data_IF_921404730861
#
_entry.id   IF_921404730861
#
_cell.length_a   1.000
_cell.length_b   1.000
_cell.length_c   1.000
_cell.angle_alpha   90.00
_cell.angle_beta   90.00
_cell.angle_gamma   90.00
#
_symmetry.space_group_name_H-M   'P 1'
#
loop_
_entity.id
_entity.type
_entity.pdbx_description
1 polymer ?
#
# COMPACT_ATOMS: atom_id res chain seq x y z
N UNK A 1 -10.63 8.97 38.77
CA UNK A 1 -12.00 8.66 38.74
C UNK A 1 -12.06 7.59 37.93
N UNK A 2 -13.11 6.83 38.33
CA UNK A 2 -13.54 5.06 36.99
C UNK A 2 -14.61 5.37 36.96
N UNK A 3 -15.28 5.08 35.39
CA UNK A 3 -16.62 5.27 34.89
C UNK A 3 -16.69 3.84 34.19
N UNK A 4 -18.46 3.78 33.76
CA UNK A 4 -18.58 2.68 33.36
C UNK A 4 -17.39 2.40 31.90
N UNK A 5 -17.22 1.30 31.61
CA UNK A 5 -16.25 0.75 30.48
C UNK A 5 -14.75 1.24 31.57
N UNK A 6 -14.81 1.59 31.86
CA UNK A 6 -13.03 1.63 32.94
C UNK A 6 -12.34 2.88 32.45
N UNK A 7 -13.76 3.67 31.96
CA UNK A 7 -12.63 4.92 31.56
C UNK A 7 -12.19 5.81 32.69
N UNK A 8 -10.88 6.27 32.80
CA UNK A 8 -10.32 6.83 33.86
C UNK A 8 -9.38 8.13 33.30
N UNK A 9 -10.48 9.31 34.21
CA UNK A 9 -9.73 10.76 33.89
C UNK A 9 -9.92 11.15 35.10
N UNK A 10 -9.33 12.61 35.41
CA UNK A 10 -8.98 13.24 36.69
C UNK A 10 -9.31 14.60 36.82
N UNK A 11 -9.64 14.76 38.34
CA UNK A 11 -10.16 16.33 37.93
C UNK A 11 -9.49 16.83 38.86
N UNK A 12 -8.83 18.09 38.76
CA UNK A 12 -7.85 18.63 39.95
C UNK A 12 -8.85 19.33 40.98
N UNK A 13 -8.46 18.74 42.31
CA UNK A 13 -9.36 19.64 43.01
C UNK A 13 -9.00 20.81 43.60
N UNK A 14 -8.07 21.55 43.35
CA UNK A 14 -7.71 22.82 43.49
C UNK A 14 -8.53 23.87 42.30
N UNK A 15 -8.56 23.77 40.64
CA UNK A 15 -8.94 23.69 39.98
C UNK A 15 -10.99 23.77 40.09
N UNK A 16 -10.88 22.80 41.59
CA UNK A 16 -12.26 22.63 41.61
C UNK A 16 -13.07 23.43 42.47
N UNK A 17 -12.11 24.63 42.59
CA UNK A 17 -12.65 25.11 43.88
C UNK A 17 -12.94 24.90 45.21
N UNK A 18 -12.14 23.66 45.57
CA UNK A 18 -11.81 23.17 46.92
C UNK A 18 -10.48 22.80 47.68
N UNK A 19 -9.61 23.46 46.96
CA UNK A 19 -8.37 23.67 47.94
C UNK A 19 -8.40 25.00 48.14
N UNK A 20 -8.61 25.33 49.79
CA UNK A 20 -8.37 26.15 49.84
C UNK A 20 -6.85 26.91 50.07
N UNK A 21 -6.74 27.59 50.02
CA UNK A 21 -5.51 28.86 49.67
C UNK A 21 -4.83 28.50 51.03
N UNK A 22 -3.82 28.44 51.40
CA UNK A 22 -3.05 28.03 52.34
C UNK A 22 -3.15 29.41 53.27
N UNK A 23 -3.81 30.76 52.70
CA UNK A 23 -4.22 31.89 53.50
C UNK A 23 -5.67 31.66 53.88
N UNK A 24 -6.66 30.99 53.34
CA UNK A 24 -7.90 30.80 53.82
C UNK A 24 -7.74 29.61 54.77
N UNK A 25 -7.11 29.27 54.41
CA UNK A 25 -6.81 27.38 55.96
C UNK A 25 -5.71 28.28 56.90
N UNK A 26 -4.95 29.09 56.98
CA UNK A 26 -4.60 29.81 57.65
C UNK A 26 -6.08 30.74 58.50
N UNK A 27 -6.48 31.49 57.64
CA UNK A 27 -7.55 32.31 58.45
C UNK A 27 -8.70 31.53 59.22
N UNK A 28 -9.08 30.15 58.40
CA UNK A 28 -10.28 29.43 59.21
C UNK A 28 -9.27 29.08 60.68
N UNK A 29 -8.19 28.53 60.48
CA UNK A 29 -7.66 28.25 61.68
C UNK A 29 -7.19 28.86 62.34
N UNK A 30 -7.09 30.57 62.23
CA UNK A 30 -6.82 31.28 62.99
C UNK A 30 -8.38 31.95 63.57
N UNK A 31 -9.08 32.17 62.86
CA UNK A 31 -10.66 32.10 63.42
C UNK A 31 -10.94 30.99 64.57
N UNK A 32 -10.91 29.97 64.30
CA UNK A 32 -11.38 28.67 65.51
C UNK A 32 -11.08 29.05 67.12
N UNK A 33 -11.62 29.03 67.47
CA UNK A 33 -11.99 29.44 69.05
C UNK A 33 -11.39 30.61 69.43
N UNK A 34 -11.54 31.58 68.43
CA UNK A 34 -10.91 33.52 68.98
C UNK A 34 -12.79 33.87 68.68
N UNK A 35 -13.63 33.02 68.13
CA UNK A 35 -14.75 33.83 67.68
C UNK A 35 -15.87 33.98 69.00
N UNK A 36 -15.55 33.53 70.17
CA UNK A 36 -16.10 33.43 71.69
C UNK A 36 -15.37 34.28 72.72
N UNK A 37 -16.22 34.54 73.90
CA UNK A 37 -15.38 34.96 75.20
C UNK A 37 -14.54 34.16 75.39
N UNK A 38 -13.41 34.39 76.45
CA UNK A 38 -12.18 34.15 76.73
C UNK A 38 -12.49 32.62 77.51
N UNK A 39 -13.39 32.58 78.10
CA UNK A 39 -13.50 31.42 78.81
C UNK A 39 -13.77 30.02 77.30
N UNK A 40 -14.75 30.45 76.22
CA UNK A 40 -15.29 30.00 75.41
C UNK A 40 -14.21 29.34 74.20
N UNK A 41 -13.23 30.09 74.11
CA UNK A 41 -12.13 30.05 73.23
C UNK A 41 -10.83 29.32 73.93
N UNK A 42 -11.21 29.31 75.50
CA UNK A 42 -10.09 28.40 75.98
C UNK A 42 -10.16 27.42 75.99
N UNK A 43 -11.84 26.93 75.98
CA UNK A 43 -12.40 25.67 76.26
C UNK A 43 -11.43 24.84 75.11
N UNK A 44 -12.02 25.59 73.84
CA UNK A 44 -11.85 25.49 72.53
C UNK A 44 -10.65 24.95 72.43
N UNK A 45 -9.50 26.11 72.85
CA UNK A 45 -7.94 25.78 72.80
C UNK A 45 -7.95 24.30 73.29
N UNK A 46 -8.23 24.22 74.61
CA UNK A 46 -7.86 22.48 74.79
C UNK A 46 -8.21 21.16 74.53
N UNK A 47 -9.65 21.78 74.05
CA UNK A 47 -10.69 20.35 73.73
C UNK A 47 -9.58 20.00 72.07
N UNK A 48 -8.78 20.87 71.48
CA UNK A 48 -8.17 21.00 70.13
C UNK A 48 -6.73 20.43 70.71
N UNK A 49 -6.31 20.99 71.08
CA UNK A 49 -5.11 20.09 71.56
C UNK A 49 -5.03 18.29 72.26
N UNK A 50 -6.45 18.25 72.31
CA UNK A 50 -6.42 17.44 73.35
C UNK A 50 -7.21 15.91 71.97
N UNK A 51 -8.22 16.55 71.37
CA UNK A 51 -8.34 15.97 70.22
C UNK A 51 -8.65 17.01 68.74
N UNK A 52 -7.54 16.56 67.88
CA UNK A 52 -7.98 16.77 66.49
C UNK A 52 -9.04 16.88 66.09
N UNK A 53 -9.31 18.71 65.66
CA UNK A 53 -10.35 18.38 65.25
C UNK A 53 -10.38 19.31 63.79
N UNK A 54 -10.59 18.11 62.81
CA UNK A 54 -10.76 18.52 61.08
C UNK A 54 -11.64 20.13 61.28
N UNK A 55 -11.09 20.80 60.81
CA UNK A 55 -11.52 22.16 59.89
C UNK A 55 -12.53 21.62 59.00
N UNK A 56 -13.72 22.03 58.97
CA UNK A 56 -14.94 21.80 57.87
C UNK A 56 -14.41 22.35 56.67
N UNK A 57 -13.93 22.37 55.43
CA UNK A 57 -14.01 22.70 54.01
C UNK A 57 -15.78 22.71 53.61
N UNK A 58 -15.33 24.13 54.16
CA UNK A 58 -16.62 24.50 53.26
C UNK A 58 -17.06 24.45 51.87
N UNK A 59 -17.49 23.16 50.74
CA UNK A 59 -16.99 22.72 49.93
C UNK A 59 -18.51 23.27 49.43
N UNK A 60 -19.12 24.15 49.89
CA UNK A 60 -20.15 25.38 48.97
C UNK A 60 -20.49 26.03 47.94
N UNK A 61 -18.62 26.33 47.44
CA UNK A 61 -17.87 27.16 46.24
C UNK A 61 -17.39 26.03 45.08
N UNK A 62 -17.79 24.39 44.96
CA UNK A 62 -17.25 23.89 43.84
C UNK A 62 -17.77 24.79 42.67
N UNK A 63 -16.77 24.57 42.00
CA UNK A 63 -16.88 25.03 40.47
C UNK A 63 -17.02 24.09 39.88
N UNK A 64 -18.51 24.27 39.37
CA UNK A 64 -19.34 23.31 38.59
C UNK A 64 -19.12 23.52 37.21
N UNK A 65 -18.70 24.74 36.95
CA UNK A 65 -18.09 25.04 35.63
C UNK A 65 -16.95 23.73 34.60
N UNK A 66 -16.23 24.07 35.77
CA UNK A 66 -14.61 23.35 35.63
C UNK A 66 -15.20 21.87 35.56
N UNK A 67 -15.80 21.42 36.59
CA UNK A 67 -16.31 19.70 36.86
C UNK A 67 -16.43 19.51 35.31
N UNK A 68 -18.03 20.30 34.92
CA UNK A 68 -18.75 19.95 33.83
C UNK A 68 -17.74 20.04 32.76
N UNK A 69 -16.48 20.50 32.61
CA UNK A 69 -15.61 21.01 31.56
C UNK A 69 -14.67 19.20 31.45
N UNK A 70 -14.41 19.03 32.41
CA UNK A 70 -13.61 17.73 32.44
C UNK A 70 -14.90 16.74 32.08
N UNK A 71 -16.26 16.79 32.14
CA UNK A 71 -16.85 15.87 31.66
C UNK A 71 -17.03 15.89 30.19
N UNK A 72 -17.22 16.86 29.88
CA UNK A 72 -17.67 17.25 28.52
C UNK A 72 -16.58 16.45 27.57
N UNK A 73 -15.13 17.38 28.18
CA UNK A 73 -14.00 17.01 27.78
C UNK A 73 -13.43 15.25 27.37
N UNK A 74 -13.81 14.75 28.18
CA UNK A 74 -13.76 13.05 28.11
C UNK A 74 -15.49 12.17 28.05
N UNK A 75 -16.16 13.24 27.35
CA UNK A 75 -17.81 12.70 26.93
C UNK A 75 -17.32 11.33 25.09
N UNK A 76 -16.22 12.08 24.55
CA UNK A 76 -16.14 11.35 23.41
C UNK A 76 -15.79 9.72 23.08
N UNK A 77 -14.80 9.77 24.61
CA UNK A 77 -14.07 8.53 24.93
C UNK A 77 -15.57 7.86 25.30
N UNK A 78 -15.95 8.72 26.68
CA UNK A 78 -17.25 7.72 27.14
C UNK A 78 -18.44 7.35 25.95
N UNK A 79 -18.55 7.68 24.81
CA UNK A 79 -19.36 7.78 24.04
C UNK A 79 -19.35 6.70 23.16
N UNK A 80 -17.87 6.13 22.77
CA UNK A 80 -17.53 5.36 22.56
C UNK A 80 -17.47 3.74 22.54
N UNK A 81 -16.91 4.36 24.16
CA UNK A 81 -17.54 3.41 25.12
C UNK A 81 -18.80 2.48 25.30
N UNK A 82 -19.97 3.40 25.25
CA UNK A 82 -21.36 3.30 24.96
C UNK A 82 -21.62 3.16 23.86
N UNK A 83 -20.98 3.18 22.84
CA UNK A 83 -21.33 2.87 20.97
C UNK A 83 -22.52 3.26 20.61
N UNK A 84 -22.35 3.75 19.67
CA UNK A 84 -23.19 4.12 18.45
C UNK A 84 -23.70 3.25 17.88
N UNK A 85 -23.14 1.86 17.74
CA UNK A 85 -23.55 0.61 17.16
C UNK A 85 -24.30 -0.23 17.40
N UNK A 86 -25.47 -0.56 17.38
CA UNK A 86 -26.43 -1.28 17.66
C UNK A 86 -26.03 -2.95 17.87
N UNK A 87 -25.00 -2.87 16.89
CA UNK A 87 -24.62 -4.59 16.66
C UNK A 87 -23.41 -4.38 16.18
N UNK A 88 -22.34 -5.67 16.40
CA UNK A 88 -21.17 -6.10 15.43
C UNK A 88 -21.51 -7.34 15.30
N UNK A 89 -20.96 -7.77 13.55
CA UNK A 89 -20.89 -9.26 13.19
C UNK A 89 -19.82 -9.80 13.21
N UNK A 90 -18.95 -10.30 14.13
CA UNK A 90 -17.51 -10.91 14.26
C UNK A 90 -17.76 -12.18 13.64
N UNK A 91 -17.50 -11.96 12.37
CA UNK A 91 -17.44 -12.94 11.07
C UNK A 91 -16.53 -14.57 11.83
N UNK A 92 -15.18 -14.40 11.97
CA UNK A 92 -14.32 -15.02 12.55
C UNK A 92 -14.70 -16.02 13.48
N UNK A 93 -15.18 -15.37 14.66
CA UNK A 93 -16.25 -15.84 16.10
C UNK A 93 -17.13 -16.71 15.61
N UNK A 94 -17.80 -16.05 14.49
CA UNK A 94 -19.18 -16.75 14.38
C UNK A 94 -20.32 -16.27 15.14
N UNK A 95 -20.18 -14.66 15.58
CA UNK A 95 -21.04 -14.43 16.72
C UNK A 95 -21.56 -12.93 16.34
N UNK A 96 -22.82 -12.69 16.39
CA UNK A 96 -23.23 -11.21 16.62
C UNK A 96 -22.82 -11.12 17.89
N UNK A 97 -22.58 -9.52 18.19
CA UNK A 97 -22.01 -9.18 19.57
C UNK A 97 -22.91 -8.05 19.23
N UNK A 98 -23.58 -7.68 20.81
CA UNK A 98 -24.49 -7.11 20.63
C UNK A 98 -24.32 -6.32 22.56
N UNK A 99 -24.26 -5.21 23.01
CA UNK A 99 -24.67 -5.14 24.36
C UNK A 99 -25.52 -4.22 24.52
N UNK A 100 -26.76 -4.61 25.96
CA UNK A 100 -27.81 -4.65 26.38
C UNK A 100 -27.85 -2.83 26.45
N UNK A 101 -28.41 -1.78 25.85
CA UNK A 101 -28.41 -0.88 25.74
C UNK A 101 -27.44 -0.03 25.30
N UNK A 102 -26.50 -0.59 24.13
CA UNK A 102 -25.98 0.38 23.08
C UNK A 102 -26.56 1.18 22.61
N UNK A 103 -26.23 2.26 21.94
CA UNK A 103 -26.97 3.35 21.54
C UNK A 103 -28.01 4.27 22.00
N UNK A 104 -28.43 3.37 23.14
CA UNK A 104 -29.94 3.94 23.99
C UNK A 104 -29.76 4.49 25.85
N UNK A 105 -28.61 3.74 25.92
CA UNK A 105 -27.64 4.11 27.62
C UNK A 105 -27.16 5.21 26.63
N UNK A 106 -26.90 6.46 28.15
CA UNK A 106 -26.10 7.96 28.25
C UNK A 106 -25.81 7.83 29.66
N UNK A 107 -24.44 8.30 30.03
CA UNK A 107 -24.23 8.77 31.17
C UNK A 107 -24.80 9.74 31.57
N UNK A 108 -25.24 9.57 32.92
CA UNK A 108 -25.89 10.65 33.90
C UNK A 108 -25.26 11.44 34.06
N UNK A 109 -24.61 12.45 33.64
CA UNK A 109 -23.77 13.68 33.84
C UNK A 109 -24.00 14.45 34.82
N UNK A 110 -25.38 14.85 35.16
CA UNK A 110 -25.96 15.27 36.06
C UNK A 110 -25.26 14.73 37.46
N UNK A 111 -25.93 13.57 37.53
CA UNK A 111 -25.80 12.36 38.34
C UNK A 111 -24.26 12.51 39.24
N UNK A 112 -23.83 12.31 38.06
CA UNK A 112 -21.67 12.27 37.87
C UNK A 112 -21.07 13.48 38.20
N UNK A 113 -22.15 14.37 38.44
CA UNK A 113 -21.12 15.80 38.52
C UNK A 113 -21.50 16.06 39.95
N UNK A 114 -22.47 15.28 40.55
CA UNK A 114 -23.20 15.48 41.79
C UNK A 114 -22.26 14.66 42.78
N UNK A 115 -21.66 13.51 42.20
CA UNK A 115 -21.01 12.81 42.70
C UNK A 115 -19.59 12.89 42.86
N UNK A 116 -18.98 13.65 41.88
CA UNK A 116 -17.45 14.43 42.23
C UNK A 116 -17.69 14.97 42.86
N UNK A 117 -18.65 16.09 43.06
CA UNK A 117 -18.37 17.41 44.28
C UNK A 117 -18.69 16.75 45.31
N UNK A 118 -19.41 15.52 45.79
CA UNK A 118 -19.80 14.64 46.82
C UNK A 118 -17.86 14.17 47.44
N UNK A 119 -17.61 13.41 46.61
CA UNK A 119 -16.47 12.75 46.56
C UNK A 119 -15.12 14.05 46.73
N UNK A 120 -15.59 15.30 45.99
CA UNK A 120 -14.41 16.16 46.58
C UNK A 120 -14.64 16.47 47.80
N UNK A 121 -15.75 16.50 48.49
CA UNK A 121 -15.87 16.78 49.62
C UNK A 121 -15.55 16.37 50.51
N UNK A 122 -15.95 15.22 50.64
CA UNK A 122 -15.30 14.03 51.73
C UNK A 122 -13.91 13.87 51.86
N UNK A 123 -13.06 14.71 50.32
CA UNK A 123 -11.69 14.07 50.52
C UNK A 123 -11.20 12.80 49.78
N UNK A 124 -12.09 12.68 49.26
CA UNK A 124 -12.50 10.82 48.39
C UNK A 124 -10.96 11.29 47.06
N UNK A 125 -10.11 10.23 47.13
CA UNK A 125 -8.82 10.63 46.08
C UNK A 125 -9.36 9.68 44.45
N UNK A 126 -10.18 8.93 45.22
CA UNK A 126 -10.82 8.19 43.48
C UNK A 126 -12.67 8.25 43.84
N UNK A 127 -13.19 7.91 42.74
CA UNK A 127 -14.44 7.47 42.37
C UNK A 127 -14.55 6.55 41.45
N UNK A 128 -15.70 5.76 41.70
CA UNK A 128 -16.07 4.64 41.04
C UNK A 128 -17.58 5.11 40.28
N UNK A 129 -18.14 5.45 39.01
CA UNK A 129 -19.45 6.00 38.52
C UNK A 129 -19.45 4.83 37.80
N UNK A 130 -20.96 4.38 37.56
CA UNK A 130 -21.50 3.44 37.24
C UNK A 130 -22.95 3.51 36.70
N UNK A 131 -23.97 4.84 36.80
CA UNK A 131 -25.25 4.99 36.92
C UNK A 131 -25.29 6.11 35.28
N UNK A 132 -26.16 5.03 34.53
CA UNK A 132 -26.57 5.51 33.33
C UNK A 132 -27.77 5.49 33.16
N UNK A 133 -28.57 6.60 32.29
CA UNK A 133 -29.64 6.61 31.54
C UNK A 133 -30.51 6.64 30.41
N UNK A 134 -31.34 6.09 30.03
CA UNK A 134 -32.30 5.79 29.21
C UNK A 134 -33.07 4.33 29.35
N UNK A 135 -33.57 3.83 28.21
CA UNK A 135 -34.14 3.16 27.68
C UNK A 135 -33.12 1.57 27.67
N UNK A 136 -33.87 0.28 27.96
CA UNK A 136 -33.24 -1.07 27.78
C UNK A 136 -34.24 -1.73 26.77
N UNK A 137 -34.50 -0.68 25.35
CA UNK A 137 -35.81 -1.49 24.41
C UNK A 137 -34.61 -2.48 23.67
N UNK A 138 -35.66 -3.32 23.20
CA UNK A 138 -35.16 -4.57 22.68
C UNK A 138 -34.77 -4.67 21.21
N UNK A 139 -33.90 -4.47 20.86
CA UNK A 139 -33.74 -4.53 19.04
C UNK A 139 -34.63 -5.19 18.13
N UNK A 140 -34.84 -4.36 17.03
CA UNK A 140 -35.51 -5.08 16.12
C UNK A 140 -34.49 -5.80 15.53
N UNK A 141 -34.45 -7.51 16.05
CA UNK A 141 -33.65 -8.77 15.33
C UNK A 141 -34.13 -8.77 14.52
N UNK A 142 -35.27 -8.89 13.80
CA UNK A 142 -35.49 -9.19 12.15
C UNK A 142 -35.42 -8.03 11.36
N UNK A 143 -34.89 -6.41 11.40
CA UNK A 143 -34.60 -5.61 10.90
C UNK A 143 -33.00 -6.02 10.97
N UNK A 144 -32.15 -6.78 12.20
CA UNK A 144 -30.68 -6.67 11.96
C UNK A 144 -30.45 -8.16 11.13
N UNK A 145 -31.35 -8.90 11.35
CA UNK A 145 -31.41 -10.32 10.01
C UNK A 145 -31.90 -9.88 8.73
N UNK A 146 -32.34 -9.21 8.48
CA UNK A 146 -32.86 -8.71 7.17
C UNK A 146 -31.55 -7.70 6.66
N UNK A 147 -30.96 -7.34 7.53
CA UNK A 147 -29.50 -6.11 6.83
C UNK A 147 -28.59 -6.84 6.86
N UNK A 148 -28.45 -7.80 7.45
CA UNK A 148 -27.41 -9.15 7.76
C UNK A 148 -27.36 -10.30 6.75
N UNK A 149 -28.75 -10.53 6.35
CA UNK A 149 -28.95 -11.74 5.44
C UNK A 149 -28.00 -11.66 4.73
N UNK A 150 -26.95 -12.21 3.75
CA UNK A 150 -26.23 -11.54 2.31
C UNK A 150 -26.32 -13.19 1.87
N UNK A 151 -26.36 -13.38 0.80
CA UNK A 151 -25.66 -14.70 0.29
C UNK A 151 -24.21 -14.18 -0.14
N UNK A 152 -23.26 -15.39 0.06
CA UNK A 152 -22.17 -15.74 0.09
C UNK A 152 -21.68 -15.24 -1.54
N UNK A 153 -20.51 -14.41 -1.71
CA UNK A 153 -20.59 -14.25 -3.35
C UNK A 153 -18.86 -14.12 -3.31
N UNK A 154 -18.55 -14.30 -4.10
CA UNK A 154 -16.71 -14.38 -4.36
C UNK A 154 -16.45 -12.92 -5.24
N UNK A 155 -15.34 -13.05 -4.85
CA UNK A 155 -14.51 -11.36 -5.34
C UNK A 155 -14.67 -11.97 -6.60
N UNK A 156 -14.63 -10.58 -7.38
CA UNK A 156 -14.58 -10.61 -9.01
C UNK A 156 -14.07 -9.29 -9.39
N UNK A 157 -13.13 -9.20 -10.60
CA UNK A 157 -12.80 -8.41 -11.18
C UNK A 157 -14.37 -7.33 -12.12
N UNK A 158 -13.98 -5.92 -11.93
CA UNK A 158 -14.90 -5.36 -13.04
C UNK A 158 -14.79 -5.52 -14.72
N UNK A 159 -15.79 -5.52 -15.19
CA UNK A 159 -15.79 -5.98 -16.62
C UNK A 159 -15.43 -4.99 -17.28
N UNK A 160 -14.78 -3.85 -16.79
CA UNK A 160 -14.60 -2.27 -17.48
C UNK A 160 -12.72 -2.39 -18.29
N UNK A 161 -12.57 -3.67 -17.87
CA UNK A 161 -10.73 -3.83 -18.71
C UNK A 161 -9.98 -2.41 -17.21
N UNK A 162 -10.34 -2.40 -16.46
CA UNK A 162 -9.34 -1.93 -15.37
C UNK A 162 -9.11 -2.73 -13.82
N UNK A 163 -9.69 -3.66 -14.36
CA UNK A 163 -9.13 -5.34 -12.82
C UNK A 163 -9.52 -4.28 -11.31
N UNK A 164 -10.06 -3.73 -11.24
CA UNK A 164 -10.46 -3.13 -9.95
C UNK A 164 -11.27 -4.55 -9.65
N UNK A 165 -10.97 -4.73 -7.57
CA UNK A 165 -11.64 -5.66 -7.47
C UNK A 165 -12.54 -4.68 -6.90
N UNK A 166 -13.85 -5.86 -6.97
CA UNK A 166 -15.30 -5.63 -6.21
C UNK A 166 -15.19 -6.86 -4.98
N UNK A 167 -14.92 -6.30 -4.16
CA UNK A 167 -14.73 -7.24 -2.57
C UNK A 167 -15.84 -8.76 -3.03
N UNK A 168 -15.57 -9.81 -2.00
CA UNK A 168 -16.49 -10.55 -1.40
C UNK A 168 -17.46 -10.15 -0.36
N UNK A 169 -18.24 -11.02 -0.81
CA UNK A 169 -19.51 -10.44 0.36
C UNK A 169 -19.83 -12.09 1.10
N UNK A 170 -19.03 -12.19 2.25
CA UNK A 170 -19.20 -12.93 3.16
C UNK A 170 -20.92 -13.60 3.52
N UNK A 171 -21.24 -14.55 3.26
CA UNK A 171 -22.16 -14.91 3.86
C UNK A 171 -22.71 -15.23 5.12
N UNK A 172 -23.78 -14.60 5.88
CA UNK A 172 -24.39 -14.67 7.24
C UNK A 172 -25.35 -14.99 7.48
N UNK A 173 -25.87 -15.89 8.91
CA UNK A 173 -27.55 -15.88 9.33
C UNK A 173 -27.25 -16.45 10.71
N UNK A 174 -28.59 -15.41 11.13
CA UNK A 174 -28.48 -16.28 12.68
C UNK A 174 -30.13 -16.56 13.04
N UNK A 175 -30.58 -16.90 13.74
CA UNK A 175 -31.93 -17.34 14.48
C UNK A 175 -32.36 -16.36 15.54
N UNK A 176 -33.25 -15.39 15.09
CA UNK A 176 -34.05 -13.99 15.23
C UNK A 176 -34.97 -14.61 16.50
N UNK A 177 -35.16 -15.98 16.93
CA UNK A 177 -36.05 -16.30 18.10
C UNK A 177 -34.56 -16.50 19.55
N UNK A 178 -33.93 -16.96 18.90
CA UNK A 178 -32.59 -17.50 19.97
C UNK A 178 -32.27 -15.90 20.21
N UNK A 179 -31.80 -15.19 18.95
CA UNK A 179 -31.12 -13.97 19.71
C UNK A 179 -32.31 -12.83 20.56
N UNK A 180 -33.22 -13.70 20.38
CA UNK A 180 -34.37 -13.02 21.12
C UNK A 180 -34.03 -13.28 22.47
N UNK A 181 -34.54 -14.48 23.41
CA UNK A 181 -33.64 -15.32 23.84
C UNK A 181 -32.84 -14.89 24.89
N UNK A 182 -32.01 -14.71 23.99
CA UNK A 182 -30.44 -14.00 24.76
C UNK A 182 -30.27 -12.74 25.07
N UNK A 183 -30.58 -11.75 24.52
CA UNK A 183 -30.97 -10.90 24.72
C UNK A 183 -31.91 -10.68 26.19
N UNK A 184 -33.20 -11.34 25.94
CA UNK A 184 -34.01 -11.19 27.53
C UNK A 184 -33.36 -11.30 28.36
N UNK A 185 -32.24 -12.37 28.70
CA UNK A 185 -31.86 -13.06 29.88
C UNK A 185 -30.70 -12.55 30.37
N UNK A 186 -29.66 -11.66 29.35
CA UNK A 186 -28.51 -10.75 29.61
C UNK A 186 -29.15 -9.58 30.68
N UNK A 187 -28.13 -9.21 31.71
CA UNK A 187 -28.22 -8.14 32.72
C UNK A 187 -27.90 -6.58 31.59
N UNK A 188 -28.70 -5.30 32.54
CA UNK A 188 -28.09 -4.17 31.79
C UNK A 188 -26.54 -4.10 31.25
N UNK A 189 -26.44 -3.64 30.38
CA UNK A 189 -25.02 -3.30 29.74
C UNK A 189 -23.98 -4.36 29.60
N UNK A 190 -24.96 -5.77 29.78
CA UNK A 190 -23.88 -6.93 29.92
C UNK A 190 -23.69 -7.13 27.92
N UNK A 191 -23.14 -7.84 27.72
CA UNK A 191 -22.27 -8.69 26.27
C UNK A 191 -23.78 -9.59 25.63
N UNK A 192 -24.04 -9.50 24.75
CA UNK A 192 -24.95 -10.55 24.23
C UNK A 192 -24.39 -10.97 22.88
N UNK A 193 -23.74 -12.27 22.56
CA UNK A 193 -23.23 -13.03 21.91
C UNK A 193 -24.43 -14.37 21.49
N UNK A 194 -24.79 -13.64 20.26
CA UNK A 194 -25.52 -14.78 19.06
C UNK A 194 -24.90 -15.50 18.02
N UNK A 195 -25.09 -16.59 18.33
CA UNK A 195 -24.51 -17.17 17.61
C UNK A 195 -24.99 -17.16 16.24
N UNK A 196 -24.00 -16.86 15.13
CA UNK A 196 -24.04 -16.67 13.07
C UNK A 196 -23.49 -18.21 12.73
N UNK A 197 -24.30 -18.56 11.69
CA UNK A 197 -23.86 -19.22 10.85
C UNK A 197 -23.00 -18.26 9.24
N UNK A 198 -21.79 -18.60 9.32
CA UNK A 198 -21.12 -17.72 8.62
C UNK A 198 -20.45 -18.61 7.29
N UNK A 199 -21.01 -17.93 5.99
CA UNK A 199 -20.23 -18.80 4.64
C UNK A 199 -19.32 -18.17 4.41
N UNK A 200 -17.73 -18.41 4.21
CA UNK A 200 -17.26 -17.95 3.78
C UNK A 200 -16.94 -17.97 1.98
N UNK A 201 -16.87 -16.73 1.15
CA UNK A 201 -16.53 -17.18 -0.22
C UNK A 201 -15.35 -18.07 -0.76
N UNK A 202 -15.43 -18.90 -1.66
CA UNK A 202 -13.99 -19.19 -2.13
C UNK A 202 -13.22 -18.52 -2.74
N UNK A 203 -13.28 -17.35 -3.27
CA UNK A 203 -12.27 -16.14 -3.97
C UNK A 203 -12.66 -14.61 -3.28
N UNK A 204 -11.89 -14.66 -2.46
CA UNK A 204 -11.15 -13.28 -1.69
C UNK A 204 -10.55 -12.03 -2.53
N UNK A 205 -10.93 -10.68 -2.09
CA UNK A 205 -10.37 -9.54 -2.75
C UNK A 205 -9.15 -9.63 -2.54
N UNK A 206 -8.48 -10.17 -1.43
CA UNK A 206 -6.84 -10.26 -0.96
C UNK A 206 -6.52 -10.91 -1.85
N UNK A 207 -6.90 -12.58 -2.65
CA UNK A 207 -6.11 -13.51 -3.24
C UNK A 207 -6.30 -12.66 -4.57
N UNK A 208 -7.12 -11.89 -5.32
CA UNK A 208 -7.44 -11.64 -6.42
C UNK A 208 -6.42 -10.66 -6.68
N UNK A 209 -6.37 -9.22 -5.84
CA UNK A 209 -5.25 -8.57 -5.48
C UNK A 209 -3.63 -9.28 -5.89
N UNK A 210 -3.87 -10.58 -5.73
CA UNK A 210 -2.18 -11.25 -5.24
C UNK A 210 -2.03 -11.95 -6.02
N UNK A 211 -3.18 -12.01 -7.05
CA UNK A 211 -2.84 -12.97 -8.34
C UNK A 211 -2.53 -11.88 -9.63
N UNK A 212 -2.71 -10.57 -9.60
CA UNK A 212 -2.45 -9.75 -10.47
C UNK A 212 -0.62 -9.76 -10.47
N UNK A 213 -0.20 -9.96 -11.39
CA UNK A 213 1.30 -9.20 -11.02
C UNK A 213 2.31 -10.37 -10.36
N UNK A 214 1.53 -11.80 -10.29
CA UNK A 214 2.43 -12.56 -9.60
C UNK A 214 3.28 -13.54 -10.69
N UNK A 215 3.23 -13.19 -11.56
CA UNK A 215 4.03 -14.13 -12.18
C UNK A 215 5.16 -13.41 -13.07
N UNK A 216 6.41 -13.78 -13.21
CA UNK A 216 7.62 -12.57 -13.95
C UNK A 216 7.18 -13.28 -15.26
N UNK A 217 6.90 -12.58 -16.46
CA UNK A 217 6.73 -12.49 -17.78
C UNK A 217 7.50 -12.51 -18.80
N UNK A 218 8.61 -11.99 -18.72
CA UNK A 218 9.53 -11.19 -19.40
C UNK A 218 10.89 -10.19 -18.12
N UNK A 219 12.20 -10.70 -18.31
CA UNK A 219 12.89 -9.68 -18.14
C UNK A 219 14.25 -9.69 -18.80
N UNK A 220 15.00 -8.58 -18.82
CA UNK A 220 16.39 -8.48 -19.30
C UNK A 220 17.47 -7.34 -18.19
N UNK A 221 18.74 -7.88 -18.41
CA UNK A 221 19.55 -7.02 -17.31
C UNK A 221 20.85 -6.56 -18.85
N UNK A 222 21.25 -5.63 -18.29
CA UNK A 222 22.31 -4.53 -19.10
C UNK A 222 23.13 -4.05 -17.88
N UNK A 223 24.40 -3.93 -18.10
CA UNK A 223 25.62 -3.77 -17.64
C UNK A 223 25.83 -2.05 -18.20
N UNK A 224 26.19 -1.49 -17.06
CA UNK A 224 26.52 0.14 -17.65
C UNK A 224 27.63 0.09 -16.53
N UNK A 225 28.62 -0.66 -15.62
CA UNK A 225 29.65 -0.59 -14.71
C UNK A 225 30.79 0.91 -15.00
N UNK A 226 30.92 0.60 -16.88
CA UNK A 226 32.16 1.26 -16.99
C UNK A 226 31.38 2.96 -18.10
N UNK A 227 30.34 3.50 -16.86
CA UNK A 227 29.48 4.76 -17.43
C UNK A 227 30.69 6.02 -16.49
N UNK A 228 30.00 6.59 -17.23
CA UNK A 228 30.61 8.17 -16.56
C UNK A 228 29.40 8.45 -15.44
N UNK A 229 29.58 9.25 -14.15
CA UNK A 229 28.81 9.84 -13.30
C UNK A 229 27.11 10.13 -13.97
N UNK A 230 27.61 11.24 -15.14
CA UNK A 230 26.35 11.85 -15.61
C UNK A 230 25.19 10.71 -16.35
N UNK A 231 26.63 9.48 -17.20
CA UNK A 231 25.37 8.49 -17.92
C UNK A 231 24.61 7.87 -16.62
N UNK A 232 25.26 7.26 -15.73
CA UNK A 232 24.77 6.70 -14.90
C UNK A 232 23.35 7.21 -13.70
N UNK A 233 23.61 8.79 -13.76
CA UNK A 233 22.90 9.28 -13.29
C UNK A 233 21.12 9.39 -14.12
N UNK A 234 21.79 9.67 -15.70
CA UNK A 234 21.09 9.76 -16.88
C UNK A 234 20.61 8.30 -17.04
N UNK A 235 20.65 6.82 -16.97
CA UNK A 235 20.12 5.63 -16.42
C UNK A 235 19.14 5.65 -15.57
N UNK A 236 19.95 5.78 -14.85
CA UNK A 236 19.28 5.42 -13.68
C UNK A 236 17.67 6.58 -13.22
N UNK A 237 17.55 8.21 -13.86
CA UNK A 237 16.68 8.63 -13.56
C UNK A 237 15.42 8.40 -14.74
N UNK A 238 15.78 7.71 -15.93
CA UNK A 238 15.11 7.19 -17.11
C UNK A 238 14.48 6.18 -16.65
N UNK A 239 14.58 4.89 -16.05
CA UNK A 239 14.32 3.61 -15.78
C UNK A 239 13.45 4.49 -14.37
N UNK A 240 14.09 5.30 -13.64
CA UNK A 240 13.05 5.30 -12.29
C UNK A 240 11.57 6.31 -12.77
N UNK A 241 11.47 6.52 -14.14
CA UNK A 241 9.88 7.38 -14.35
C UNK A 241 9.55 6.23 -15.32
N UNK A 242 10.01 5.06 -15.32
CA UNK A 242 9.47 4.00 -15.98
C UNK A 242 8.68 3.24 -15.16
N UNK A 243 9.83 2.92 -14.16
CA UNK A 243 9.14 1.32 -12.79
C UNK A 243 7.85 2.00 -12.16
N UNK A 244 7.08 0.80 -11.62
CA UNK A 244 5.75 1.20 -11.24
C UNK A 244 4.84 1.16 -12.47
N UNK A 245 5.09 1.41 -14.01
CA UNK A 245 4.03 1.72 -14.65
C UNK A 245 3.37 0.41 -15.16
N UNK A 246 2.28 0.63 -14.82
CA UNK A 246 0.98 -0.41 -15.19
C UNK A 246 0.27 -0.32 -16.50
N UNK A 247 -0.13 -1.17 -17.21
CA UNK A 247 -0.64 -0.82 -18.87
C UNK A 247 -1.72 -2.19 -18.30
N UNK A 248 -2.91 -1.88 -18.45
CA UNK A 248 -3.93 -2.47 -18.71
C UNK A 248 -4.24 -3.12 -20.40
N UNK A 249 -4.97 -4.37 -20.75
CA UNK A 249 -5.32 -4.78 -21.70
C UNK A 249 -5.77 -3.46 -22.84
N UNK A 250 -4.90 -3.19 -23.76
CA UNK A 250 -5.04 -2.97 -24.89
C UNK A 250 -4.32 -1.93 -24.91
N UNK A 251 -3.47 -1.09 -23.63
CA UNK A 251 -2.63 0.23 -23.32
C UNK A 251 -1.49 0.21 -23.98
N UNK A 252 -0.85 1.29 -24.93
CA UNK A 252 0.05 1.78 -25.99
C UNK A 252 1.08 1.97 -24.72
N UNK A 253 2.02 1.54 -24.52
CA UNK A 253 3.51 2.66 -24.13
C UNK A 253 4.07 3.38 -24.79
N UNK A 254 4.09 4.61 -24.41
CA UNK A 254 5.00 5.01 -25.35
C UNK A 254 6.17 5.48 -24.61
N UNK A 255 7.93 5.19 -24.88
CA UNK A 255 9.30 5.65 -24.02
C UNK A 255 9.49 7.10 -24.12
N UNK A 256 8.95 8.18 -25.04
CA UNK A 256 9.02 9.30 -25.00
C UNK A 256 8.09 10.04 -23.94
N UNK A 257 6.91 9.30 -24.44
CA UNK A 257 5.75 10.11 -23.76
C UNK A 257 6.27 9.89 -21.62
N UNK A 258 6.49 8.67 -21.61
CA UNK A 258 6.35 8.75 -20.01
C UNK A 258 8.11 8.76 -19.64
N UNK A 259 8.92 8.65 -20.37
CA UNK A 259 10.53 9.43 -19.45
C UNK A 259 10.08 11.15 -19.85
N UNK A 260 9.67 11.64 -21.03
CA UNK A 260 9.49 13.04 -21.22
C UNK A 260 10.60 13.56 -21.90
N UNK A 261 11.12 15.07 -22.15
CA UNK A 261 11.96 15.27 -22.60
C UNK A 261 13.04 15.02 -21.74
N UNK A 262 14.14 15.07 -22.38
CA UNK A 262 15.64 14.90 -21.86
C UNK A 262 16.16 16.25 -21.96
N UNK A 263 15.83 17.05 -20.75
CA UNK A 263 16.35 18.12 -20.97
C UNK A 263 17.24 18.43 -19.43
N UNK A 264 18.23 19.71 -19.13
CA UNK A 264 18.72 20.02 -18.08
C UNK A 264 18.23 20.00 -17.23
N UNK A 265 16.70 20.82 -16.76
CA UNK A 265 15.69 21.42 -16.57
C UNK A 265 15.18 20.08 -15.98
N UNK A 266 15.11 18.90 -16.61
CA UNK A 266 14.21 17.26 -15.94
C UNK A 266 15.58 16.25 -15.82
N UNK A 267 16.07 17.33 -14.94
CA UNK A 267 17.65 16.70 -14.13
C UNK A 267 18.41 15.53 -15.31
N UNK A 268 18.29 15.47 -16.44
CA UNK A 268 19.15 15.09 -17.52
C UNK A 268 20.47 15.56 -17.95
N UNK A 269 21.57 14.61 -17.71
CA UNK A 269 23.30 15.50 -17.58
C UNK A 269 23.22 15.34 -18.78
N UNK A 270 24.63 15.62 -20.06
CA UNK A 270 25.62 15.39 -20.84
C UNK A 270 26.24 14.81 -20.30
N UNK A 271 26.20 13.64 -21.32
CA UNK A 271 27.23 12.11 -20.91
C UNK A 271 27.37 11.67 -22.83
N UNK A 272 28.21 10.52 -23.05
CA UNK A 272 28.32 9.94 -24.44
C UNK A 272 27.20 9.70 -24.87
N UNK A 273 26.86 10.02 -26.06
CA UNK A 273 26.07 9.13 -26.68
C UNK A 273 26.46 9.04 -28.25
N UNK A 274 25.87 7.90 -29.29
CA UNK A 274 26.39 7.88 -30.51
C UNK A 274 25.50 9.58 -31.42
N UNK A 275 26.49 10.46 -31.95
CA UNK A 275 25.19 11.50 -32.90
C UNK A 275 25.89 11.29 -34.11
N UNK A 276 25.08 11.43 -34.99
CA UNK A 276 25.64 11.59 -36.34
C UNK A 276 27.05 10.37 -36.66
N UNK A 277 27.18 9.36 -36.07
CA UNK A 277 27.94 8.66 -36.17
C UNK A 277 29.17 8.69 -35.50
N UNK A 278 29.61 9.56 -34.33
CA UNK A 278 30.85 10.35 -33.71
C UNK A 278 29.58 9.63 -32.32
N UNK A 279 31.25 9.40 -31.03
CA UNK A 279 30.78 9.72 -29.69
C UNK A 279 31.31 11.33 -29.29
N UNK A 280 29.56 11.76 -28.95
CA UNK A 280 30.09 13.12 -28.44
C UNK A 280 28.46 13.53 -27.30
N UNK A 281 28.96 14.22 -26.72
CA UNK A 281 28.09 14.87 -25.08
C UNK A 281 27.21 15.03 -25.49
N UNK A 282 26.08 14.38 -25.23
CA UNK A 282 24.51 14.97 -25.02
C UNK A 282 23.73 14.72 -24.42
N UNK A 283 22.67 15.63 -23.84
CA UNK A 283 21.87 15.52 -22.64
C UNK A 283 21.02 14.33 -23.00
N UNK A 284 21.04 13.48 -21.93
CA UNK A 284 20.12 12.26 -21.55
C UNK A 284 21.49 11.19 -22.17
N UNK A 285 22.40 10.97 -22.79
CA UNK A 285 23.40 10.11 -22.44
C UNK A 285 23.40 8.68 -21.82
N UNK A 286 22.71 7.94 -22.57
CA UNK A 286 22.62 6.86 -21.92
C UNK A 286 20.92 5.79 -21.65
N UNK A 287 19.94 7.22 -22.59
CA UNK A 287 18.81 6.77 -22.63
C UNK A 287 18.14 5.80 -23.22
N UNK A 288 19.08 5.09 -24.50
CA UNK A 288 18.95 3.93 -25.57
C UNK A 288 19.10 2.80 -25.02
N UNK A 289 19.92 2.86 -23.49
CA UNK A 289 20.14 1.44 -23.15
C UNK A 289 19.17 1.48 -22.16
N UNK A 290 18.64 2.00 -21.82
CA UNK A 290 16.96 1.76 -20.70
C UNK A 290 15.89 1.74 -21.97
N UNK A 291 15.90 2.10 -22.77
CA UNK A 291 14.81 1.78 -23.67
C UNK A 291 15.13 0.00 -24.31
N UNK A 292 16.38 -0.19 -24.84
CA UNK A 292 16.76 -1.67 -24.96
C UNK A 292 16.63 -2.39 -24.26
N UNK A 293 17.23 -2.39 -23.20
CA UNK A 293 16.85 -3.68 -21.93
C UNK A 293 15.26 -3.37 -21.54
N UNK A 294 14.86 -2.48 -21.54
CA UNK A 294 12.98 -2.65 -21.77
C UNK A 294 12.78 -3.09 -22.74
N UNK A 295 12.96 -3.07 -24.20
CA UNK A 295 12.53 -3.79 -25.17
C UNK A 295 12.48 -5.15 -25.36
N UNK A 296 14.09 -6.02 -25.58
CA UNK A 296 14.08 -6.99 -24.47
C UNK A 296 13.20 -7.57 -23.66
N UNK A 297 13.06 -7.04 -22.61
CA UNK A 297 11.72 -7.72 -21.51
C UNK A 297 10.64 -7.93 -22.04
N UNK A 298 10.25 -6.40 -22.82
CA UNK A 298 8.82 -7.48 -23.55
C UNK A 298 9.11 -8.49 -24.90
N UNK A 299 9.83 -7.83 -25.15
CA UNK A 299 10.10 -9.33 -26.33
C UNK A 299 10.32 -11.15 -25.12
N UNK A 300 10.98 -10.49 -24.49
CA UNK A 300 10.56 -12.34 -23.72
C UNK A 300 8.82 -12.28 -23.07
N UNK A 301 8.19 -10.98 -22.70
CA UNK A 301 6.90 -11.07 -22.18
C UNK A 301 5.85 -11.74 -23.30
N UNK A 302 6.46 -11.10 -24.40
CA UNK A 302 5.53 -11.60 -25.98
C UNK A 302 4.59 -10.56 -25.76
N UNK A 303 4.81 -8.86 -25.74
CA UNK A 303 3.95 -8.14 -25.87
C UNK A 303 4.27 -7.33 -27.29
N UNK A 304 3.37 -7.38 -27.89
CA UNK A 304 3.21 -6.36 -29.10
C UNK A 304 4.25 -5.29 -29.53
N UNK A 305 5.68 -5.52 -30.49
CA UNK A 305 6.03 -4.18 -30.56
C UNK A 305 5.40 -3.39 -31.78
N UNK A 306 5.25 -2.45 -31.38
CA UNK A 306 4.20 -1.16 -32.38
C UNK A 306 5.40 -0.06 -32.89
N UNK A 307 6.41 0.65 -32.10
CA UNK A 307 7.40 1.29 -33.06
C UNK A 307 8.76 1.32 -32.01
N UNK A 308 9.42 0.49 -32.82
CA UNK A 308 11.31 0.26 -32.78
C UNK A 308 11.94 0.59 -34.07
N UNK A 309 13.34 0.78 -33.69
CA UNK A 309 14.00 1.28 -34.51
C UNK A 309 15.53 1.04 -33.86
N UNK A 310 16.59 -0.03 -34.61
CA UNK A 310 17.68 -0.48 -34.29
C UNK A 310 18.67 0.68 -34.11
N UNK A 311 19.53 0.88 -33.99
CA UNK A 311 20.83 1.80 -33.82
C UNK A 311 21.22 1.35 -35.06
N UNK A 312 22.13 2.58 -35.45
CA UNK A 312 22.54 2.69 -36.86
C UNK A 312 24.06 1.43 -36.75
N UNK A 313 24.55 1.43 -35.17
CA UNK A 313 25.97 1.01 -35.29
C UNK A 313 25.64 -0.12 -33.61
N UNK A 314 26.33 -1.14 -33.89
CA UNK A 314 26.06 -2.63 -33.29
C UNK A 314 26.59 -1.64 -32.17
N UNK A 315 25.42 -1.73 -30.62
CA UNK A 315 25.93 -1.18 -29.18
C UNK A 315 26.50 -2.55 -28.33
N UNK A 316 27.14 -2.13 -27.45
CA UNK A 316 28.22 -2.90 -27.12
C UNK A 316 27.18 -3.56 -25.30
N UNK A 317 26.34 -2.84 -25.24
CA UNK A 317 25.43 -3.50 -24.36
C UNK A 317 24.20 -4.56 -24.36
N UNK A 318 23.90 -4.39 -25.84
CA UNK A 318 23.07 -5.64 -26.03
C UNK A 318 23.20 -6.17 -27.54
N UNK A 319 22.14 -7.27 -27.53
CA UNK A 319 22.36 -8.19 -28.83
C UNK A 319 21.59 -7.45 -30.08
N UNK A 320 22.17 -7.58 -31.60
CA UNK A 320 21.87 -6.48 -32.72
C UNK A 320 20.52 -7.53 -32.57
N UNK A 321 19.28 -6.89 -33.35
CA UNK A 321 17.92 -7.22 -33.44
C UNK A 321 17.11 -7.02 -31.71
N UNK A 322 17.89 -6.72 -30.92
CA UNK A 322 17.46 -6.61 -29.61
C UNK A 322 17.12 -5.36 -29.01
N UNK A 323 17.85 -4.26 -29.47
CA UNK A 323 18.13 -2.53 -29.26
C UNK A 323 17.01 -1.82 -30.04
N UNK A 324 17.08 -0.64 -28.55
CA UNK A 324 15.83 0.30 -29.26
C UNK A 324 16.33 1.68 -29.24
N UNK A 325 16.67 2.34 -29.93
CA UNK A 325 16.93 3.96 -30.41
C UNK A 325 16.00 4.61 -30.05
N UNK A 326 16.12 5.86 -29.38
CA UNK A 326 14.85 6.63 -28.79
C UNK A 326 16.06 7.71 -28.83
N UNK A 327 15.04 8.75 -29.55
CA UNK A 327 15.41 10.54 -30.05
C UNK A 327 14.83 10.94 -29.18
N UNK A 328 15.18 12.89 -28.94
CA UNK A 328 14.19 13.62 -28.31
C UNK A 328 13.97 14.18 -29.56
N UNK A 329 12.52 14.68 -29.78
CA UNK A 329 11.58 15.59 -30.88
C UNK A 329 12.40 16.74 -30.75
N UNK A 330 13.23 17.06 -31.13
CA UNK A 330 14.18 18.19 -32.08
C UNK A 330 14.05 19.14 -32.98
N UNK A 331 12.72 18.21 -33.86
CA UNK A 331 12.21 18.35 -35.13
C UNK A 331 12.60 18.22 -36.42
N UNK A 332 13.45 16.59 -35.99
CA UNK A 332 14.16 15.62 -36.70
C UNK A 332 13.11 14.33 -36.85
N UNK A 333 13.74 13.33 -37.38
CA UNK A 333 12.89 12.02 -36.98
C UNK A 333 12.85 11.64 -35.39
N UNK A 334 11.73 11.85 -34.94
CA UNK A 334 11.29 11.22 -34.03
C UNK A 334 11.56 9.63 -33.69
N UNK A 335 12.65 9.13 -32.87
CA UNK A 335 12.21 7.39 -32.90
C UNK A 335 12.02 7.18 -31.56
N UNK A 336 11.27 6.30 -31.53
CA UNK A 336 10.54 5.90 -29.92
C UNK A 336 10.18 4.62 -30.09
N UNK A 337 10.34 3.84 -28.84
CA UNK A 337 9.87 2.77 -28.12
C UNK A 337 8.43 2.35 -28.11
N UNK A 338 7.58 2.03 -28.48
CA UNK A 338 6.20 1.35 -28.41
C UNK A 338 5.71 0.30 -28.44
N UNK A 339 5.47 -0.39 -26.98
CA UNK A 339 4.36 -1.36 -27.12
C UNK A 339 3.37 -1.35 -26.72
N UNK A 340 2.55 -2.56 -26.77
CA UNK A 340 0.88 -2.54 -26.89
C UNK A 340 1.23 -3.97 -25.32
N UNK A 341 0.57 -3.60 -24.33
CA UNK A 341 -0.14 -4.82 -23.37
C UNK A 341 -1.27 -5.55 -24.48
N UNK A 342 -1.20 -6.72 -25.45
CA UNK A 342 -1.78 -7.41 -25.68
C UNK A 342 -2.16 -8.82 -25.26
N UNK A 343 -2.06 -8.45 -23.91
CA UNK A 343 -2.47 -9.80 -22.91
C UNK A 343 -3.98 -9.50 -22.44
N UNK A 344 -4.97 -10.17 -22.61
CA UNK A 344 -6.02 -10.28 -21.45
C UNK A 344 -5.76 -10.03 -19.93
N UNK A 345 -4.53 -9.70 -19.23
CA UNK A 345 -4.39 -9.12 -17.98
C UNK A 345 -3.41 -7.63 -17.92
N UNK A 346 -3.58 -6.87 -16.60
CA UNK A 346 -3.03 -5.87 -16.92
C UNK A 346 -0.98 -6.31 -16.34
N UNK A 347 -0.29 -5.78 -16.79
CA UNK A 347 1.50 -5.99 -16.94
C UNK A 347 1.63 -4.69 -15.78
N UNK A 348 2.58 -4.71 -14.84
CA UNK A 348 3.41 -3.85 -14.77
C UNK A 348 4.95 -4.03 -14.73
N UNK A 349 5.01 -3.01 -15.28
CA UNK A 349 6.78 -2.82 -15.09
C UNK A 349 7.80 -2.46 -14.26
N UNK A 350 8.47 -3.14 -13.54
CA UNK A 350 9.26 -2.91 -12.39
C UNK A 350 10.99 -2.90 -13.14
N UNK A 351 11.73 -1.53 -12.87
CA UNK A 351 12.88 -1.23 -13.10
C UNK A 351 13.96 -0.73 -11.77
N UNK A 352 14.97 -1.30 -12.09
CA UNK A 352 16.00 -1.08 -11.09
C UNK A 352 17.52 -1.79 -11.33
N UNK A 353 18.56 -0.80 -10.30
CA UNK A 353 19.52 -0.78 -10.66
C UNK A 353 20.38 -1.37 -9.42
N UNK A 354 21.18 -3.19 -10.03
CA UNK A 354 21.81 -3.50 -8.87
C UNK A 354 23.53 -2.85 -8.85
N UNK A 355 23.80 -2.76 -7.94
CA UNK A 355 25.21 -2.36 -7.48
C UNK A 355 26.19 -2.76 -6.35
N UNK A 356 27.22 -3.23 -7.39
CA UNK A 356 28.23 -3.87 -6.60
C UNK A 356 29.86 -3.52 -6.65
N UNK A 357 29.79 -2.17 -5.79
CA UNK A 357 31.14 -2.10 -6.31
C UNK A 357 32.78 -3.01 -6.32
N UNK A 358 32.43 -3.80 -5.25
CA UNK A 358 33.45 -4.80 -4.80
C UNK A 358 33.87 -6.14 -5.81
N UNK A 359 32.99 -6.15 -6.96
CA UNK A 359 32.68 -6.96 -7.99
C UNK A 359 32.25 -6.22 -9.54
N UNK A 360 32.63 -5.04 -9.42
CA UNK A 360 32.34 -4.22 -10.66
C UNK A 360 30.89 -4.43 -11.30
N UNK A 361 30.19 -4.65 -10.34
CA UNK A 361 28.56 -4.51 -11.08
C UNK A 361 27.83 -3.10 -10.75
N UNK A 362 27.65 -3.06 -12.07
CA UNK A 362 26.59 -2.06 -11.87
C UNK A 362 25.16 -2.02 -13.17
N UNK A 363 24.00 -2.78 -12.90
CA UNK A 363 23.53 -3.38 -13.65
C UNK A 363 22.12 -2.65 -13.66
N UNK A 364 21.38 -2.28 -14.89
CA UNK A 364 20.26 -2.00 -14.69
C UNK A 364 19.17 -3.43 -15.46
N UNK A 365 18.09 -3.59 -14.52
CA UNK A 365 16.99 -4.83 -15.41
C UNK A 365 15.69 -4.21 -15.42
N UNK A 366 15.32 -4.70 -16.05
CA UNK A 366 13.26 -4.49 -16.60
C UNK A 366 12.87 -5.47 -16.13
N UNK A 367 12.04 -5.90 -15.60
CA UNK A 367 11.21 -7.04 -15.23
C UNK A 367 9.64 -6.52 -16.07
N UNK A 368 9.10 -7.44 -16.27
CA UNK A 368 7.48 -7.00 -17.26
C UNK A 368 6.53 -8.48 -16.08
N UNK A 369 5.83 -7.82 -15.04
CA UNK A 369 4.91 -8.86 -14.35
C UNK A 369 3.60 -8.42 -14.67
N UNK A 370 2.83 -9.96 -14.71
CA UNK A 370 1.62 -9.87 -15.19
C UNK A 370 1.22 -11.12 -14.23
N UNK A 371 -0.03 -11.82 -15.14
CA UNK A 371 -0.67 -13.18 -15.01
C UNK A 371 -0.42 -14.41 -16.08
N UNK A 372 0.25 -15.36 -16.13
CA UNK A 372 0.67 -16.26 -16.99
C UNK A 372 -1.19 -17.01 -17.19
N UNK A 373 -1.48 -16.87 -18.66
CA UNK A 373 -2.23 -17.26 -19.12
C UNK A 373 -2.35 -18.27 -19.63
N UNK A 374 -3.56 -19.44 -19.86
CA UNK A 374 -3.45 -20.91 -19.87
C UNK A 374 -2.39 -21.33 -21.18
N UNK A 375 -2.43 -21.01 -22.19
CA UNK A 375 -1.55 -21.01 -23.11
C UNK A 375 -0.19 -20.75 -23.25
N UNK A 376 0.27 -19.56 -22.06
CA UNK A 376 1.19 -19.24 -21.84
C UNK A 376 2.29 -20.22 -22.17
N UNK A 377 3.51 -19.99 -22.18
CA UNK A 377 4.93 -20.46 -21.84
C UNK A 377 4.94 -20.19 -20.91
N UNK A 378 5.53 -21.02 -19.29
CA UNK A 378 6.13 -20.73 -18.27
C UNK A 378 7.56 -20.63 -18.46
N UNK A 379 7.85 -19.54 -18.12
CA UNK A 379 9.32 -19.22 -18.38
C UNK A 379 10.30 -19.51 -17.20
N UNK A 380 11.24 -20.37 -16.89
CA UNK A 380 11.99 -20.74 -16.07
C UNK A 380 13.26 -20.15 -16.35
N UNK A 381 13.61 -19.39 -17.39
CA UNK A 381 14.98 -19.41 -17.87
C UNK A 381 14.63 -18.41 -18.94
N UNK A 382 14.77 -17.05 -18.79
CA UNK A 382 15.60 -16.15 -19.85
C UNK A 382 16.90 -15.78 -20.09
N UNK A 383 17.32 -16.14 -21.67
CA UNK A 383 18.63 -16.57 -21.70
C UNK A 383 18.91 -15.17 -22.27
N UNK A 384 19.44 -14.52 -21.80
CA UNK A 384 20.28 -13.36 -21.71
C UNK A 384 21.67 -13.10 -22.56
N UNK A 385 22.36 -14.02 -22.93
CA UNK A 385 23.67 -14.61 -23.37
C UNK A 385 24.21 -13.72 -24.44
N UNK A 386 24.37 -12.68 -24.37
CA UNK A 386 25.26 -11.59 -25.41
C UNK A 386 26.19 -11.98 -26.02
N UNK A 387 27.06 -12.85 -25.42
CA UNK A 387 28.07 -13.54 -26.67
C UNK A 387 29.08 -12.78 -26.31
N UNK A 388 28.85 -11.49 -25.47
CA UNK A 388 30.45 -10.74 -24.58
C UNK A 388 30.06 -10.93 -22.73
N UNK A 389 31.85 -11.40 -22.99
CA UNK A 389 32.00 -11.77 -21.54
C UNK A 389 31.32 -11.95 -20.30
N UNK A 390 29.49 -11.50 -20.16
CA UNK A 390 28.92 -11.55 -19.37
C UNK A 390 27.16 -12.14 -19.61
N UNK A 391 27.11 -13.52 -19.33
CA UNK A 391 25.70 -14.57 -19.73
C UNK A 391 25.39 -13.93 -18.05
N UNK A 392 24.13 -13.23 -18.87
CA UNK A 392 22.92 -13.40 -17.48
C UNK A 392 21.71 -13.78 -17.71
N UNK A 393 21.70 -15.03 -17.74
CA UNK A 393 20.61 -15.66 -17.32
C UNK A 393 19.96 -15.82 -16.17
N UNK A 394 18.46 -14.81 -16.75
CA UNK A 394 17.64 -15.17 -15.39
C UNK A 394 16.70 -16.47 -15.28
N UNK A 395 17.19 -16.78 -13.68
CA UNK A 395 16.36 -18.15 -13.64
C UNK A 395 15.01 -17.97 -12.69
N UNK A 396 13.70 -18.19 -13.22
CA UNK A 396 12.88 -18.20 -12.19
C UNK A 396 12.34 -19.60 -11.50
N UNK A 397 12.01 -19.12 -10.52
CA UNK A 397 11.26 -20.30 -9.57
C UNK A 397 10.04 -20.10 -10.38
N UNK A 398 9.50 -21.78 -10.85
CA UNK A 398 8.29 -21.98 -11.17
C UNK A 398 7.05 -21.40 -10.05
N UNK A 399 6.59 -20.00 -10.36
CA UNK A 399 5.17 -20.37 -9.71
C UNK A 399 4.01 -21.57 -9.44
N UNK A 400 3.83 -22.27 -10.96
CA UNK A 400 3.05 -23.47 -10.34
C UNK A 400 4.14 -24.69 -11.07
N UNK A 401 4.34 -25.45 -9.76
CA UNK A 401 5.45 -26.52 -9.85
C UNK A 401 4.91 -27.92 -10.55
N UNK A 402 3.34 -27.81 -11.01
CA UNK A 402 2.95 -28.77 -11.87
C UNK A 402 2.68 -28.19 -13.42
N UNK A 403 3.31 -27.16 -13.49
CA UNK A 403 3.05 -26.59 -15.09
C UNK A 403 4.60 -26.88 -16.16
N UNK A 404 4.65 -27.28 -17.29
CA UNK A 404 6.22 -27.42 -17.47
C UNK A 404 6.64 -26.31 -18.02
N UNK A 405 7.67 -26.24 -16.84
CA UNK A 405 8.62 -25.19 -17.68
C UNK A 405 9.83 -24.79 -19.02
N UNK A 406 9.74 -23.37 -19.29
CA UNK A 406 10.37 -23.05 -20.60
C UNK A 406 11.63 -22.05 -20.76
N UNK A 407 12.20 -22.88 -21.42
CA UNK A 407 13.61 -21.94 -21.91
C UNK A 407 13.12 -20.73 -22.71
N UNK A 408 13.56 -19.30 -22.75
CA UNK A 408 13.14 -18.51 -23.75
C UNK A 408 14.34 -17.98 -24.05
N UNK A 409 14.71 -17.84 -25.52
CA UNK A 409 15.62 -17.11 -25.65
C UNK A 409 15.73 -16.46 -27.27
N UNK A 410 16.20 -15.36 -27.17
CA UNK A 410 16.34 -14.12 -28.26
C UNK A 410 17.55 -14.72 -29.67
N UNK A 411 17.54 -14.96 -30.24
CA UNK A 411 18.91 -15.59 -31.02
C UNK A 411 18.73 -14.76 -32.57
N UNK A 412 19.76 -14.62 -33.24
CA UNK A 412 19.72 -14.00 -34.46
C UNK A 412 20.45 -14.81 -35.06
N UNK A 413 20.23 -14.24 -36.93
CA UNK A 413 21.09 -14.75 -37.95
C UNK A 413 21.79 -13.42 -38.52
N UNK A 414 22.85 -13.06 -38.97
CA UNK A 414 23.47 -12.75 -39.74
C UNK A 414 23.89 -12.53 -41.12
N UNK A 415 23.59 -11.28 -41.26
CA UNK A 415 24.09 -11.58 -42.66
C UNK A 415 24.45 -10.29 -42.75
N UNK A 416 26.08 -10.44 -43.87
CA UNK A 416 27.26 -9.75 -44.20
C UNK A 416 26.93 -8.81 -45.31
N UNK A 417 26.99 -7.27 -45.28
CA UNK A 417 27.41 -6.67 -46.34
C UNK A 417 27.76 -5.45 -46.75
N UNK A 418 28.26 -5.54 -48.26
CA UNK A 418 28.95 -3.67 -48.51
C UNK A 418 28.28 -3.34 -49.44
N UNK A 419 28.00 -1.90 -49.15
CA UNK A 419 27.58 -0.81 -49.82
C UNK A 419 28.24 0.47 -49.80
N UNK A 420 27.32 1.66 -50.38
CA UNK A 420 28.05 3.05 -50.73
C UNK A 420 28.29 3.45 -49.37
N UNK A 421 27.45 2.97 -48.39
CA UNK A 421 27.74 3.55 -46.74
C UNK A 421 29.37 2.58 -46.57
N UNK A 422 29.33 1.51 -46.53
CA UNK A 422 30.80 1.00 -46.03
C UNK A 422 30.02 -0.62 -45.44
N UNK A 423 30.77 -0.86 -44.74
CA UNK A 423 30.37 -2.38 -44.51
C UNK A 423 29.86 -2.42 -43.42
N UNK A 424 28.84 -4.00 -43.40
CA UNK A 424 27.66 -3.62 -42.23
C UNK A 424 27.27 -5.13 -42.14
N UNK A 425 26.16 -4.94 -41.19
CA UNK A 425 25.63 -6.44 -41.09
C UNK A 425 23.71 -6.41 -40.87
N UNK A 426 23.04 -7.11 -41.54
CA UNK A 426 21.66 -7.42 -41.41
C UNK A 426 21.36 -8.31 -40.32
N UNK A 427 20.31 -8.22 -39.89
CA UNK A 427 20.00 -9.26 -38.96
C UNK A 427 18.36 -9.61 -38.79
N UNK A 428 18.03 -10.92 -38.78
CA UNK A 428 16.51 -11.76 -38.52
C UNK A 428 16.85 -12.23 -37.22
N UNK A 429 15.57 -11.62 -36.20
CA UNK A 429 15.88 -11.89 -34.73
C UNK A 429 14.93 -12.68 -34.90
N UNK A 430 15.03 -13.60 -33.77
CA UNK A 430 14.01 -14.83 -33.29
C UNK A 430 14.04 -15.04 -32.19
N UNK A 431 12.38 -15.50 -31.49
CA UNK A 431 12.42 -15.85 -30.41
C UNK A 431 11.75 -17.45 -30.41
N UNK A 432 12.80 -18.45 -29.90
CA UNK A 432 13.13 -19.48 -29.59
C UNK A 432 12.83 -20.21 -28.17
N UNK A 433 11.53 -20.86 -27.91
CA UNK A 433 11.53 -21.86 -27.00
C UNK A 433 11.73 -22.98 -27.27
N UNK A 434 12.85 -23.65 -25.49
CA UNK A 434 13.18 -24.67 -25.44
C UNK A 434 11.87 -25.93 -24.17
N UNK A 435 12.20 -26.88 -24.39
CA UNK A 435 11.76 -27.56 -23.49
C UNK A 435 12.63 -27.35 -21.99
N UNK A 436 12.36 -27.71 -21.35
CA UNK A 436 13.71 -28.30 -20.07
C UNK A 436 14.64 -29.49 -20.49
N UNK A 437 14.51 -30.50 -21.30
CA UNK A 437 15.19 -31.30 -22.23
C UNK A 437 16.11 -30.57 -23.43
N UNK A 438 16.70 -29.28 -23.53
CA UNK A 438 16.92 -28.48 -24.39
C UNK A 438 16.20 -28.31 -26.29
N UNK A 439 14.93 -28.74 -26.13
CA UNK A 439 14.26 -29.38 -27.31
C UNK A 439 13.68 -28.33 -27.68
N UNK A 440 13.69 -27.84 -29.03
CA UNK A 440 12.75 -26.48 -29.45
C UNK A 440 11.87 -26.73 -30.04
N UNK A 441 10.73 -26.20 -29.09
CA UNK A 441 9.19 -26.35 -29.24
C UNK A 441 8.56 -25.12 -29.96
N UNK A 442 8.88 -24.19 -30.11
CA UNK A 442 8.61 -23.09 -30.90
C UNK A 442 9.75 -22.55 -31.24
N UNK A 443 9.23 -21.35 -32.71
CA UNK A 443 10.16 -19.98 -33.14
C UNK A 443 9.30 -19.37 -33.96
N UNK A 444 9.81 -18.09 -33.60
CA UNK A 444 8.93 -17.04 -33.58
C UNK A 444 10.03 -15.67 -34.46
N UNK A 445 9.74 -15.25 -35.91
CA UNK A 445 10.51 -14.25 -36.47
C UNK A 445 9.83 -13.01 -35.56
N UNK A 446 10.82 -12.13 -35.11
CA UNK A 446 10.26 -10.53 -34.69
C UNK A 446 10.23 -9.65 -35.46
N UNK A 447 10.80 -10.00 -36.59
CA UNK A 447 11.14 -9.05 -37.38
C UNK A 447 9.85 -8.85 -38.17
N UNK A 448 9.57 -7.16 -38.24
CA UNK A 448 8.03 -7.27 -39.25
C UNK A 448 8.18 -7.70 -40.59
N UNK A 449 6.98 -8.15 -40.84
CA UNK A 449 6.73 -8.03 -42.53
C UNK A 449 6.64 -7.01 -43.38
N UNK A 450 7.49 -7.11 -44.64
CA UNK A 450 7.17 -6.11 -45.23
C UNK A 450 6.32 -5.92 -46.64
N UNK A 451 6.10 -5.14 -47.25
CA UNK A 451 4.47 -5.40 -47.98
C UNK A 451 4.68 -6.45 -48.84
N UNK A 452 5.86 -6.68 -49.29
CA UNK A 452 6.27 -8.10 -49.92
C UNK A 452 6.24 -8.95 -49.75
N UNK A 453 6.29 -9.00 -48.25
CA UNK A 453 5.79 -10.14 -47.39
C UNK A 453 7.26 -11.00 -47.01
N UNK A 454 8.44 -10.30 -47.10
CA UNK A 454 9.45 -10.35 -46.97
C UNK A 454 9.99 -9.81 -45.73
N UNK A 455 10.31 -10.23 -44.66
CA UNK A 455 11.05 -9.69 -43.19
C UNK A 455 11.99 -8.67 -43.44
N UNK A 456 11.33 -7.85 -42.61
CA UNK A 456 12.54 -6.47 -42.21
C UNK A 456 13.07 -6.35 -41.21
N UNK A 457 14.73 -6.62 -42.02
CA UNK A 457 16.26 -6.85 -41.24
C UNK A 457 16.48 -5.77 -40.92
N UNK A 458 16.97 -5.79 -39.84
CA UNK A 458 17.45 -4.73 -38.79
C UNK A 458 18.68 -4.44 -39.46
N UNK A 459 19.41 -3.45 -40.00
CA UNK A 459 20.56 -2.93 -40.27
C UNK A 459 21.56 -2.15 -39.60
N UNK A 460 22.86 -2.72 -39.67
CA UNK A 460 23.81 -2.17 -39.02
C UNK A 460 25.31 -2.14 -39.86
N UNK A 461 25.73 -0.66 -39.46
CA UNK A 461 27.10 -0.48 -40.15
C UNK A 461 28.30 -0.53 -38.99
N UNK A 462 29.36 -1.01 -39.84
CA UNK A 462 30.91 -1.05 -39.29
C UNK A 462 30.85 0.27 -38.58
N UNK A 463 31.51 0.53 -37.39
CA UNK A 463 31.81 2.00 -37.07
C UNK A 463 33.73 2.53 -37.74
N UNK A 464 34.29 1.31 -38.87
CA UNK A 464 35.47 1.23 -39.45
C UNK A 464 35.22 2.23 -40.56
N UNK A 465 34.75 3.22 -40.61
CA UNK A 465 34.51 4.06 -42.28
C UNK A 465 35.84 5.28 -41.92
#
# INVERSE_FOLDING_TARGET
>A
MTTVGGLHFTVDPARAGLASTSQQVAELAYAYGRDGNIFENFGTWLNTKLHPTPLPMNAQDADREYIRSCIAQNRAEIDVLLGDAEYIPAYEEEQLILRKGWGQLKLDEDALEAAIVTALQNGETSLSFSQLIGGLLCPDFQAIHTALLQEPRDAAFTDDGRFEVIDEVVGCNFDVDQAQQLWAAAEPAGEVRIPMTVTWPAVTGEKLRSSLFHDLLGACTTSYWNSTSNRISNVELASSKIDGTILYPGDLFSYNEVVGERTLEGGFLPAPAYVDGDVKDEVGGGACQVSSTLYAATLFAFLETVERTNHYFPVHYMQLGTDATVTIPDGGNVMDLKFRNNRSYPIKIVAYSEVDEDNYVRDLTFEIWGTLEEDDYMPVEFDNSWGWEYPYDRVIEPADPDRPGYKIKLEHEKYYFVDEQGEGMRTLTYRRIYDMAGTMVSEELLNPLLPNGGPAMDTYYDHNG
#
